data_IF_066451837461
#
_entry.id   IF_066451837461
#
_cell.length_a   1.000
_cell.length_b   1.000
_cell.length_c   1.000
_cell.angle_alpha   90.00
_cell.angle_beta   90.00
_cell.angle_gamma   90.00
#
_symmetry.space_group_name_H-M   'P 1'
#
loop_
_entity.id
_entity.type
_entity.pdbx_description
1 polymer ?
#
# COMPACT_ATOMS: atom_id res chain seq x y z
N UNK A 1 -10.51 -5.64 5.35
CA UNK A 1 -10.85 -4.29 5.07
C UNK A 1 -9.71 -3.20 4.28
N UNK A 2 -9.62 -2.23 4.03
CA UNK A 2 -8.55 -1.41 3.65
C UNK A 2 -8.23 -0.32 4.92
N UNK A 3 -8.44 -0.22 5.88
CA UNK A 3 -8.79 -0.30 6.90
C UNK A 3 -8.97 -1.27 8.03
N UNK A 4 -8.32 -1.27 9.38
CA UNK A 4 -8.66 -1.93 10.51
C UNK A 4 -8.00 -0.94 11.78
N UNK A 5 -8.58 -0.98 12.70
CA UNK A 5 -8.46 -0.63 14.33
C UNK A 5 -8.10 -1.90 15.31
N UNK A 6 -6.90 -1.23 16.45
CA UNK A 6 -6.78 -1.76 17.58
C UNK A 6 -6.87 -1.42 18.46
N UNK A 7 -7.47 -1.53 19.58
CA UNK A 7 -8.45 -2.25 19.30
C UNK A 7 -9.87 -2.43 18.32
N UNK A 8 -10.03 -3.16 17.85
CA UNK A 8 -11.42 -3.20 17.13
C UNK A 8 -13.05 -3.46 18.04
N UNK A 9 -12.98 -3.79 19.25
CA UNK A 9 -13.73 -3.91 19.87
C UNK A 9 -14.24 -2.69 20.94
N UNK A 10 -15.27 -2.80 21.93
CA UNK A 10 -15.44 -1.32 22.98
C UNK A 10 -14.42 -2.24 23.96
N UNK A 11 -13.65 -0.97 23.92
CA UNK A 11 -12.85 -0.72 25.58
C UNK A 11 -12.88 -0.21 26.60
N UNK A 12 -12.65 -0.16 27.48
CA UNK A 12 -12.67 0.56 28.80
C UNK A 12 -11.67 1.99 28.65
N UNK A 13 -12.34 3.11 28.96
CA UNK A 13 -11.06 4.36 29.39
C UNK A 13 -11.08 4.45 30.98
N UNK A 14 -9.90 4.09 31.23
CA UNK A 14 -9.37 4.55 32.80
C UNK A 14 -9.38 5.84 33.49
N UNK A 15 -9.66 6.64 33.78
CA UNK A 15 -9.25 7.67 34.32
C UNK A 15 -7.94 8.12 34.45
N UNK A 16 -7.54 9.40 33.96
CA UNK A 16 -6.57 9.28 33.76
C UNK A 16 -5.15 8.62 33.26
N UNK A 17 -5.55 7.36 32.52
CA UNK A 17 -4.67 6.61 31.61
C UNK A 17 -4.59 7.08 30.18
N UNK A 18 -3.57 6.72 29.67
CA UNK A 18 -3.30 7.11 28.35
C UNK A 18 -3.62 5.55 27.80
N UNK A 19 -4.40 5.65 26.79
CA UNK A 19 -5.45 4.64 25.76
C UNK A 19 -4.50 4.52 24.60
N UNK A 20 -3.96 3.48 23.97
CA UNK A 20 -3.33 3.32 22.48
C UNK A 20 -4.20 3.16 21.66
N UNK A 21 -4.40 3.64 20.40
CA UNK A 21 -5.47 3.00 19.60
C UNK A 21 -4.31 3.01 18.04
N UNK A 22 -4.51 1.73 17.56
CA UNK A 22 -4.14 1.21 16.41
C UNK A 22 -4.71 1.08 15.38
N UNK A 23 -4.18 2.47 13.84
CA UNK A 23 -5.08 1.92 12.77
C UNK A 23 -3.93 1.72 11.68
N UNK A 24 -4.58 0.72 11.20
CA UNK A 24 -3.56 0.18 9.68
C UNK A 24 -4.42 0.67 8.71
N UNK A 25 -3.70 1.32 7.74
CA UNK A 25 -4.28 1.19 6.15
C UNK A 25 -3.38 0.75 5.66
N UNK A 26 -4.41 -0.05 4.80
CA UNK A 26 -3.55 -0.83 3.04
C UNK A 26 -4.29 -0.41 2.10
N UNK A 27 -4.07 0.74 1.71
CA UNK A 27 -4.62 1.49 0.35
C UNK A 27 -4.55 0.15 -1.05
N UNK A 28 -6.14 -0.61 -1.27
CA UNK A 28 -5.90 -1.28 -3.19
C UNK A 28 -5.53 -0.17 -4.11
N UNK A 29 -5.63 0.84 -3.92
CA UNK A 29 -5.67 1.94 -5.11
C UNK A 29 -4.96 3.10 -5.20
N UNK A 30 -4.60 3.34 -6.42
CA UNK A 30 -4.13 4.97 -6.44
C UNK A 30 -4.95 5.98 -6.06
N UNK A 31 -5.03 7.08 -5.56
CA UNK A 31 -6.11 8.14 -4.87
C UNK A 31 -5.58 8.93 -4.00
N UNK A 32 -6.26 9.34 -3.32
CA UNK A 32 -6.45 10.12 -1.86
C UNK A 32 -7.75 9.81 -0.91
N UNK A 33 -7.70 9.13 0.05
CA UNK A 33 -8.56 8.63 0.87
C UNK A 33 -8.50 9.26 2.06
N UNK A 34 -10.01 9.41 2.74
CA UNK A 34 -10.26 10.11 3.89
C UNK A 34 -10.93 9.36 4.51
N UNK A 35 -10.76 8.73 5.87
CA UNK A 35 -11.07 8.48 6.97
C UNK A 35 -11.95 9.03 8.18
N UNK A 36 -12.71 8.46 8.73
CA UNK A 36 -13.48 9.57 9.83
C UNK A 36 -13.66 8.26 10.80
N UNK A 37 -12.66 8.89 12.04
CA UNK A 37 -12.41 7.83 13.16
C UNK A 37 -13.44 8.38 14.27
N UNK A 38 -14.30 7.88 14.91
CA UNK A 38 -15.02 8.54 16.08
C UNK A 38 -14.88 7.82 17.54
N UNK A 39 -14.31 8.40 18.09
CA UNK A 39 -14.42 7.93 19.80
C UNK A 39 -16.20 8.21 20.23
N UNK A 40 -16.53 6.52 20.56
CA UNK A 40 -17.99 7.59 20.81
C UNK A 40 -18.09 6.56 22.58
N UNK A 41 -18.47 7.54 23.26
CA UNK A 41 -19.03 6.88 25.07
C UNK A 41 -19.93 5.68 24.78
N UNK A 42 -20.37 4.89 24.56
CA UNK A 42 -21.65 3.97 24.53
C UNK A 42 -22.84 4.00 25.53
N UNK A 43 -21.78 4.07 26.64
CA UNK A 43 -23.25 4.59 27.71
C UNK A 43 -24.16 6.05 27.83
N UNK A 44 -22.98 6.73 27.49
CA UNK A 44 -23.58 8.16 26.75
C UNK A 44 -24.50 8.89 25.82
N UNK A 45 -23.94 7.83 24.75
CA UNK A 45 -23.78 8.19 23.25
C UNK A 45 -23.19 9.62 22.81
N UNK A 46 -22.32 9.73 23.58
CA UNK A 46 -21.42 10.97 23.07
C UNK A 46 -20.06 10.95 22.15
N UNK A 47 -19.89 11.47 21.80
CA UNK A 47 -18.57 11.86 20.37
C UNK A 47 -17.91 11.97 21.77
N UNK A 48 -16.73 11.12 22.48
CA UNK A 48 -15.52 11.39 23.44
C UNK A 48 -14.20 12.41 22.54
N UNK A 49 -14.07 12.22 20.85
CA UNK A 49 -13.64 12.22 19.81
C UNK A 49 -13.28 11.96 18.89
N UNK A 50 -13.04 12.85 17.78
CA UNK A 50 -13.50 12.71 16.02
C UNK A 50 -11.63 13.35 15.74
N UNK A 51 -11.00 12.21 15.03
CA UNK A 51 -10.32 12.04 14.07
C UNK A 51 -10.29 12.08 12.30
N UNK A 52 -9.73 12.54 11.93
CA UNK A 52 -10.27 12.41 10.22
C UNK A 52 -8.88 12.29 9.97
N UNK A 53 -8.32 11.00 9.22
CA UNK A 53 -6.88 10.50 8.97
C UNK A 53 -7.12 10.50 7.30
N UNK A 54 -5.92 11.00 6.68
CA UNK A 54 -6.23 11.60 5.35
C UNK A 54 -4.99 10.18 4.66
N UNK A 55 -5.14 9.82 3.95
CA UNK A 55 -4.20 9.15 2.96
C UNK A 55 -3.64 9.22 1.66
N UNK A 56 -2.60 9.42 1.06
CA UNK A 56 -2.43 9.18 -0.44
C UNK A 56 -1.34 8.16 -0.83
N UNK A 57 -2.35 7.54 -1.74
CA UNK A 57 -1.75 6.24 -2.29
C UNK A 57 -1.28 6.66 -3.91
N UNK A 58 -0.53 6.65 -4.30
CA UNK A 58 0.51 6.74 -5.53
C UNK A 58 0.33 5.78 -6.21
N UNK A 59 0.31 5.47 -7.82
CA UNK A 59 0.89 4.28 -8.61
C UNK A 59 2.26 4.45 -8.56
N UNK A 60 2.54 2.96 -8.52
CA UNK A 60 4.00 2.65 -8.54
C UNK A 60 4.91 3.81 -9.65
N UNK A 61 5.97 4.81 -9.54
CA UNK A 61 6.49 5.66 -10.64
C UNK A 61 7.18 4.53 -11.65
N UNK A 62 6.91 4.24 -12.62
CA UNK A 62 7.48 4.01 -14.11
C UNK A 62 9.09 3.83 -13.73
N UNK A 63 9.96 3.26 -13.19
CA UNK A 63 11.97 3.92 -13.17
C UNK A 63 12.08 3.52 -14.59
N UNK A 64 12.04 2.73 -15.51
CA UNK A 64 12.32 2.33 -16.53
C UNK A 64 11.83 1.66 -17.65
N UNK A 65 11.11 2.11 -18.67
CA UNK A 65 10.75 1.42 -19.81
C UNK A 65 11.71 0.19 -21.25
N UNK A 66 10.83 -0.30 -21.34
CA UNK A 66 12.12 -1.37 -22.35
C UNK A 66 10.84 -1.98 -23.54
N UNK A 67 11.54 -1.54 -24.59
CA UNK A 67 11.31 -2.32 -25.99
C UNK A 67 12.10 -3.35 -26.16
N UNK A 68 11.31 -4.71 -26.71
CA UNK A 68 11.68 -5.77 -27.05
C UNK A 68 11.21 -5.96 -28.52
N UNK A 69 11.73 -5.74 -29.95
CA UNK A 69 11.31 -6.56 -30.87
C UNK A 69 11.49 -8.24 -31.01
N UNK A 70 10.22 -8.73 -30.82
CA UNK A 70 10.95 -10.53 -30.95
C UNK A 70 10.56 -11.03 -32.50
N UNK A 71 11.81 -11.34 -33.33
CA UNK A 71 11.37 -12.03 -34.48
C UNK A 71 10.48 -13.23 -34.39
N UNK A 72 9.49 -13.53 -35.39
CA UNK A 72 8.21 -14.60 -35.55
C UNK A 72 9.22 -15.91 -35.27
N UNK A 73 8.73 -16.86 -34.53
CA UNK A 73 9.31 -17.85 -33.58
C UNK A 73 11.11 -17.80 -33.68
N UNK A 74 11.52 -16.66 -32.98
CA UNK A 74 12.92 -16.75 -32.47
C UNK A 74 12.62 -15.98 -31.30
N UNK A 75 13.06 -16.13 -30.22
CA UNK A 75 12.79 -15.50 -28.36
C UNK A 75 14.45 -14.51 -28.77
N UNK A 76 14.08 -13.52 -27.88
CA UNK A 76 14.80 -12.27 -27.80
C UNK A 76 14.94 -12.36 -26.20
N UNK A 77 16.60 -12.21 -25.70
CA UNK A 77 17.10 -11.81 -24.38
C UNK A 77 17.35 -10.30 -24.16
N UNK A 78 16.83 -9.20 -23.54
CA UNK A 78 17.41 -8.17 -22.60
C UNK A 78 17.69 -8.53 -21.10
N UNK A 79 19.31 -8.13 -20.78
CA UNK A 79 19.54 -7.75 -19.75
C UNK A 79 19.36 -6.66 -19.80
N UNK A 80 18.52 -6.56 -17.86
CA UNK A 80 17.58 -5.28 -17.86
C UNK A 80 18.93 -5.03 -16.19
N UNK A 81 19.47 -4.06 -15.98
CA UNK A 81 20.11 -3.68 -14.95
C UNK A 81 18.92 -2.56 -14.00
N UNK A 82 18.60 -3.23 -12.97
CA UNK A 82 18.02 -2.45 -11.53
C UNK A 82 18.81 -2.63 -10.84
N UNK A 83 19.04 -0.86 -10.78
CA UNK A 83 19.71 -0.77 -9.10
C UNK A 83 18.70 0.33 -8.61
N UNK A 84 18.85 0.03 -6.95
CA UNK A 84 18.01 0.72 -6.73
C UNK A 84 18.10 1.73 -5.96
N UNK A 85 17.88 3.16 -6.62
CA UNK A 85 18.10 4.29 -6.39
C UNK A 85 17.57 5.39 -4.97
N UNK A 86 16.80 4.28 -4.11
CA UNK A 86 16.63 4.82 -2.71
C UNK A 86 16.76 4.42 -1.81
N UNK A 87 17.38 5.27 -0.57
CA UNK A 87 18.12 4.88 0.72
C UNK A 87 17.56 4.00 1.06
N UNK A 88 16.54 2.89 1.03
CA UNK A 88 15.54 2.27 1.45
C UNK A 88 15.12 0.78 0.54
N UNK A 89 15.06 -0.14 1.22
CA UNK A 89 14.52 -1.55 0.37
C UNK A 89 13.20 -1.11 -0.21
N UNK A 90 13.61 -1.29 -1.87
CA UNK A 90 12.45 -0.81 -2.24
C UNK A 90 12.74 -2.36 -3.38
N UNK A 91 11.43 -2.97 -3.65
CA UNK A 91 10.95 -4.13 -4.55
C UNK A 91 10.43 -3.43 -5.54
N UNK A 92 11.37 -3.62 -7.11
CA UNK A 92 11.17 -3.44 -8.00
C UNK A 92 10.19 -4.73 -8.70
N UNK A 93 8.79 -4.23 -9.18
CA UNK A 93 7.98 -5.08 -9.98
C UNK A 93 8.02 -4.80 -11.35
N UNK A 94 8.70 -5.98 -11.79
CA UNK A 94 8.45 -5.97 -14.05
C UNK A 94 7.44 -5.98 -14.34
N UNK A 95 6.23 -5.22 -15.60
CA UNK A 95 4.95 -5.53 -15.96
C UNK A 95 4.92 -5.48 -17.31
N UNK A 96 4.39 -6.31 -17.47
CA UNK A 96 4.08 -6.46 -19.47
C UNK A 96 2.63 -6.69 -19.52
N UNK A 97 2.29 -6.11 -21.01
CA UNK A 97 1.25 -6.87 -21.76
C UNK A 97 0.67 -8.17 -21.94
N UNK A 98 2.03 -8.92 -22.38
CA UNK A 98 2.12 -10.03 -22.66
C UNK A 98 2.81 -10.96 -21.69
N UNK A 99 2.61 -11.12 -20.41
CA UNK A 99 3.20 -11.70 -19.47
C UNK A 99 3.64 -13.41 -19.68
N UNK A 100 3.09 -14.10 -20.70
CA UNK A 100 2.93 -15.42 -21.34
C UNK A 100 3.93 -15.55 -22.03
N UNK A 101 4.62 -14.22 -23.00
CA UNK A 101 5.81 -14.45 -23.77
C UNK A 101 7.25 -13.91 -22.31
N UNK A 102 6.96 -14.01 -21.38
CA UNK A 102 7.97 -13.60 -20.20
C UNK A 102 8.79 -14.42 -19.58
N UNK A 103 10.05 -14.75 -19.71
CA UNK A 103 10.14 -15.42 -19.24
C UNK A 103 12.10 -15.34 -18.13
N UNK A 104 11.90 -15.28 -16.99
CA UNK A 104 12.57 -14.59 -15.93
C UNK A 104 13.86 -16.27 -16.34
N UNK A 105 15.13 -15.39 -16.26
CA UNK A 105 16.52 -16.26 -16.20
C UNK A 105 17.14 -15.86 -14.97
N UNK A 106 16.95 -16.13 -13.71
CA UNK A 106 18.16 -15.94 -12.29
C UNK A 106 19.36 -15.93 -12.69
N UNK A 107 20.12 -15.36 -12.26
CA UNK A 107 21.63 -15.49 -12.42
C UNK A 107 22.10 -15.51 -11.29
#
# INVERSE_FOLDING_TARGET
>A
AEMSLNPDAPFALAAGAVTQLTLTLRPRAAGRFQHVVHAVDLASRTLVSSWLVCAVSRVPAITKSFSLTVPTRLGANRKVALSNPYTYDATFLLDTDSPHLLGFKQK
#
